data_IF_076938091784
#
_entry.id   IF_076938091784
#
_cell.length_a   1.000
_cell.length_b   1.000
_cell.length_c   1.000
_cell.angle_alpha   90.00
_cell.angle_beta   90.00
_cell.angle_gamma   90.00
#
_symmetry.space_group_name_H-M   'P 1'
#
loop_
_entity.id
_entity.type
_entity.pdbx_description
1 polymer ?
#
# COMPACT_ATOMS: atom_id res chain seq x y z
N UNK A 1 -1.84 5.95 17.75
CA UNK A 1 -2.71 4.98 17.21
C UNK A 1 -2.26 5.36 15.52
N UNK A 2 -1.34 3.91 15.58
CA UNK A 2 -0.78 4.08 13.82
C UNK A 2 -1.67 4.13 12.82
N UNK A 3 -1.67 5.69 12.11
CA UNK A 3 -2.29 5.57 10.87
C UNK A 3 -1.70 4.95 9.68
N UNK A 4 -2.20 3.78 8.80
CA UNK A 4 -1.64 2.84 8.07
C UNK A 4 -1.66 3.75 6.73
N UNK A 5 -2.84 4.69 6.30
CA UNK A 5 -2.57 5.71 5.50
C UNK A 5 -1.81 6.96 5.60
N UNK A 6 -1.36 7.26 6.72
CA UNK A 6 0.13 8.18 6.83
C UNK A 6 1.32 7.42 6.13
N UNK A 7 1.34 6.28 6.50
CA UNK A 7 2.54 6.00 6.76
C UNK A 7 2.88 5.20 5.13
N UNK A 8 1.68 4.87 4.39
CA UNK A 8 1.43 4.62 2.66
C UNK A 8 1.35 5.87 2.20
N UNK A 9 1.07 6.82 2.17
CA UNK A 9 1.55 8.30 1.80
C UNK A 9 3.42 8.28 1.97
N UNK A 10 3.36 8.30 3.50
CA UNK A 10 5.04 8.68 3.77
C UNK A 10 6.25 7.46 3.09
N UNK A 11 5.80 6.09 2.26
CA UNK A 11 6.18 5.42 2.05
C UNK A 11 6.25 5.68 0.49
N UNK A 12 5.24 6.37 -0.10
CA UNK A 12 5.65 6.67 -1.58
C UNK A 12 6.25 7.96 -1.69
N UNK A 13 6.24 8.75 -0.99
CA UNK A 13 7.26 10.09 -0.67
C UNK A 13 8.25 10.09 -0.95
N UNK A 14 8.98 8.68 -0.39
CA UNK A 14 10.34 8.60 -0.59
C UNK A 14 10.57 7.90 -1.92
N UNK A 15 9.70 7.61 -2.90
CA UNK A 15 9.82 6.54 -4.05
C UNK A 15 9.23 7.80 -5.14
N UNK A 16 10.05 9.01 -4.60
CA UNK A 16 9.11 10.19 -6.02
C UNK A 16 9.49 9.98 -7.59
N UNK A 17 8.02 9.98 -8.08
CA UNK A 17 7.84 9.84 -9.58
C UNK A 17 7.21 8.13 -9.61
N UNK A 18 8.09 7.18 -8.98
CA UNK A 18 7.49 5.72 -9.08
C UNK A 18 6.09 5.15 -8.81
N UNK A 19 5.93 5.74 -7.70
CA UNK A 19 4.71 4.91 -7.02
C UNK A 19 4.31 6.47 -6.45
N UNK A 20 2.48 6.30 -6.71
CA UNK A 20 1.69 7.57 -5.98
C UNK A 20 0.46 7.08 -4.79
N UNK A 21 0.68 7.54 -3.96
CA UNK A 21 -0.61 7.13 -3.02
C UNK A 21 -1.88 7.72 -3.52
N UNK A 22 -2.77 6.74 -3.09
CA UNK A 22 -4.28 7.13 -3.32
C UNK A 22 -5.32 6.27 -2.36
N UNK A 23 -5.37 7.40 -1.62
CA UNK A 23 -6.39 7.40 -0.22
C UNK A 23 -7.79 6.89 -0.56
N UNK A 24 -7.93 6.63 -1.78
CA UNK A 24 -9.74 6.39 -1.58
C UNK A 24 -10.08 5.40 -2.87
N UNK A 25 -9.44 4.01 -3.05
CA UNK A 25 -9.43 3.42 -3.81
C UNK A 25 -10.67 2.58 -3.55
N UNK A 26 -11.61 2.09 -4.68
CA UNK A 26 -12.34 0.84 -4.84
C UNK A 26 -12.20 0.08 -5.47
N UNK A 27 -11.37 -1.36 -5.34
CA UNK A 27 -11.12 -1.83 -5.91
C UNK A 27 -11.90 -3.06 -6.11
N UNK A 28 -12.29 -4.28 -6.69
CA UNK A 28 -13.04 -5.57 -7.02
C UNK A 28 -13.40 -6.00 -5.95
N UNK A 29 -14.82 -6.10 -5.97
CA UNK A 29 -15.27 -6.82 -4.20
C UNK A 29 -15.59 -6.36 -2.79
N UNK A 30 -14.96 -4.71 -3.22
CA UNK A 30 -15.24 -3.72 -2.31
C UNK A 30 -16.41 -3.36 -1.77
N UNK A 31 -17.58 -3.27 -2.84
CA UNK A 31 -18.86 -3.01 -2.85
C UNK A 31 -19.69 -1.69 -2.13
N UNK A 32 -18.62 -0.51 -2.43
CA UNK A 32 -18.43 0.66 -2.35
C UNK A 32 -17.64 1.01 -1.08
N UNK A 33 -17.01 0.04 -0.28
CA UNK A 33 -15.78 0.47 0.24
C UNK A 33 -14.59 1.46 -0.46
N UNK A 34 -14.30 2.20 0.64
CA UNK A 34 -12.96 2.76 0.36
C UNK A 34 -11.51 2.26 1.14
N UNK A 35 -10.57 2.37 0.34
CA UNK A 35 -9.17 1.67 1.01
C UNK A 35 -8.42 2.61 0.65
N UNK A 36 -7.24 2.50 1.66
CA UNK A 36 -5.61 2.90 0.78
C UNK A 36 -4.92 2.38 -0.38
N UNK A 37 -4.34 2.75 -1.31
CA UNK A 37 -3.90 2.41 -2.66
C UNK A 37 -2.82 3.20 -2.83
N UNK A 38 -1.82 2.32 -3.35
CA UNK A 38 -0.30 2.61 -3.95
C UNK A 38 -1.15 2.58 -6.01
N UNK A 39 -0.47 3.36 -6.66
CA UNK A 39 -0.20 3.55 -7.67
C UNK A 39 1.01 3.28 -8.30
N UNK A 40 1.29 2.01 -8.91
CA UNK A 40 2.56 2.22 -9.25
C UNK A 40 2.59 1.76 -10.83
N UNK A 41 3.79 2.57 -11.51
CA UNK A 41 4.08 2.59 -12.86
C UNK A 41 4.81 1.10 -13.55
N UNK A 42 4.76 0.93 -14.07
CA UNK A 42 4.93 -0.55 -14.93
C UNK A 42 6.43 -0.85 -14.94
N UNK A 43 7.36 0.08 -14.07
CA UNK A 43 8.86 -0.60 -14.15
C UNK A 43 9.16 -1.18 -12.93
N UNK A 44 8.36 -0.80 -11.70
CA UNK A 44 8.06 -1.63 -11.01
C UNK A 44 7.96 -3.16 -10.21
N UNK A 45 8.47 -4.17 -9.85
CA UNK A 45 7.88 -5.17 -9.39
C UNK A 45 7.00 -5.10 -8.25
N UNK A 46 5.41 -5.73 -8.31
CA UNK A 46 5.08 -5.79 -6.75
C UNK A 46 5.48 -6.92 -5.52
N UNK A 47 6.37 -7.82 -5.48
CA UNK A 47 6.94 -8.71 -4.95
C UNK A 47 8.08 -7.52 -4.08
N UNK A 48 8.40 -6.61 -5.06
CA UNK A 48 9.95 -5.46 -4.73
C UNK A 48 9.14 -4.23 -4.15
N UNK A 49 8.44 -4.14 -4.23
CA UNK A 49 6.74 -3.33 -3.29
C UNK A 49 7.00 -3.31 -2.10
N UNK A 50 6.27 -4.38 -2.10
CA UNK A 50 5.82 -5.43 -0.56
C UNK A 50 7.11 -5.79 0.14
N UNK A 51 8.32 -6.00 -0.37
CA UNK A 51 9.60 -6.07 0.50
C UNK A 51 10.06 -4.87 0.89
N UNK A 52 9.98 -3.92 0.10
CA UNK A 52 10.05 -2.47 0.53
C UNK A 52 9.04 -1.55 1.18
N UNK A 53 7.71 -1.81 1.44
CA UNK A 53 7.17 -1.84 2.82
C UNK A 53 7.17 -2.09 3.82
N UNK A 54 7.45 -3.88 3.70
CA UNK A 54 7.76 -3.96 4.83
C UNK A 54 8.78 -3.94 5.31
N UNK A 55 10.30 -3.54 4.89
CA UNK A 55 11.18 -2.78 5.71
C UNK A 55 10.53 -1.09 6.32
N UNK A 56 10.25 -0.54 5.49
CA UNK A 56 9.89 0.33 6.17
C UNK A 56 8.75 0.37 7.01
N UNK A 57 7.73 0.13 7.21
CA UNK A 57 7.24 -0.26 8.19
C UNK A 57 7.66 -0.80 9.27
N UNK A 58 8.55 -1.74 9.25
CA UNK A 58 9.57 -2.81 10.32
C UNK A 58 10.24 -1.20 10.90
N UNK A 59 10.64 0.02 10.52
CA UNK A 59 11.37 0.88 11.00
C UNK A 59 10.89 1.81 11.76
N UNK A 60 9.49 1.92 11.61
CA UNK A 60 8.70 2.27 12.40
C UNK A 60 8.09 2.23 13.66
N UNK A 61 9.02 2.96 14.94
CA UNK A 61 9.32 2.32 16.38
C UNK A 61 7.52 1.62 16.51
N UNK A 62 6.43 2.22 16.22
CA UNK A 62 5.15 2.18 16.60
C UNK A 62 4.51 0.73 16.25
N UNK A 63 5.55 0.06 14.91
CA UNK A 63 4.98 -1.23 14.00
C UNK A 63 5.82 -2.26 14.58
N UNK A 64 5.34 -3.68 15.49
CA UNK A 64 6.00 -4.68 15.08
C UNK A 64 6.09 -5.26 13.90
N UNK A 65 7.28 -6.23 13.73
CA UNK A 65 6.90 -6.55 12.33
C UNK A 65 5.94 -7.68 11.88
N UNK A 66 5.89 -8.67 13.37
CA UNK A 66 4.91 -9.73 13.31
C UNK A 66 3.33 -9.32 13.38
N UNK A 67 3.06 -8.06 13.59
CA UNK A 67 1.95 -7.08 13.66
C UNK A 67 1.24 -6.22 12.50
N UNK A 68 2.21 -5.95 11.30
CA UNK A 68 1.99 -5.45 10.54
C UNK A 68 0.95 -5.89 9.18
N UNK A 69 0.56 -7.55 9.21
CA UNK A 69 -0.45 -7.66 8.66
C UNK A 69 -2.02 -7.60 9.51
N UNK A 70 -1.57 -6.94 10.91
CA UNK A 70 -2.74 -6.81 11.76
C UNK A 70 -3.17 -5.25 11.12
N UNK A 71 -2.47 -4.46 10.55
CA UNK A 71 -3.09 -2.94 10.65
C UNK A 71 -3.35 -2.89 8.81
N UNK A 72 -2.06 -3.47 7.71
CA UNK A 72 -2.34 -3.81 6.23
C UNK A 72 -3.65 -4.78 5.90
N UNK A 73 -3.72 -5.68 6.60
CA UNK A 73 -4.59 -7.16 5.88
C UNK A 73 -3.90 -7.61 5.08
N UNK A 74 -4.88 -7.87 3.92
CA UNK A 74 -4.55 -8.52 3.03
C UNK A 74 -4.16 -7.89 1.55
N UNK A 75 -2.67 -7.59 0.41
CA UNK A 75 -2.90 -6.88 -0.64
C UNK A 75 -4.08 -7.32 -1.08
N UNK A 76 -4.57 -6.31 -2.63
CA UNK A 76 -4.78 -6.81 -3.71
C UNK A 76 -4.23 -6.10 -4.67
N UNK A 77 -4.98 -6.29 -5.81
CA UNK A 77 -4.09 -5.99 -7.51
C UNK A 77 -4.94 -5.56 -8.34
N UNK A 78 -4.52 -4.53 -8.81
CA UNK A 78 -5.20 -4.14 -10.04
C UNK A 78 -4.44 -4.05 -11.43
N UNK A 79 -4.55 -4.41 -12.05
CA UNK A 79 -3.78 -4.13 -13.51
C UNK A 79 -4.25 -2.72 -14.00
N UNK A 80 -3.07 -1.83 -14.65
CA UNK A 80 -3.72 -0.58 -15.62
C UNK A 80 -2.98 -0.77 -16.61
N UNK A 81 -2.69 -1.98 -17.71
CA UNK A 81 -2.32 -2.30 -18.43
C UNK A 81 -0.33 -1.77 -18.75
N UNK A 82 -0.16 -0.60 -18.07
CA UNK A 82 1.28 0.51 -17.98
C UNK A 82 1.38 -0.11 -16.62
N UNK A 83 0.99 -0.78 -15.91
CA UNK A 83 1.37 -0.07 -14.14
C UNK A 83 0.15 -0.59 -13.57
N UNK A 84 0.38 -0.47 -12.08
CA UNK A 84 -1.01 -1.42 -11.75
C UNK A 84 -1.22 -0.52 -10.11
N UNK A 85 -2.28 -0.96 -9.21
CA UNK A 85 -2.98 -0.83 -8.49
C UNK A 85 -2.90 -1.51 -7.77
N UNK A 86 -1.59 -1.42 -6.00
CA UNK A 86 -1.58 -2.44 -5.06
C UNK A 86 -2.70 -1.74 -3.47
N UNK A 87 -4.00 -2.24 -3.50
CA UNK A 87 -4.44 -2.08 -2.55
C UNK A 87 -4.98 -2.95 -1.55
N UNK A 88 -5.42 -2.01 -0.23
CA UNK A 88 -5.39 -2.74 0.76
C UNK A 88 -7.19 -2.81 1.84
N UNK A 89 -7.83 -3.58 1.05
CA UNK A 89 -9.43 -3.65 1.36
C UNK A 89 -9.40 -3.63 2.85
N UNK A 90 -9.10 -4.26 3.99
CA UNK A 90 -8.75 -4.62 5.00
C UNK A 90 -8.19 -3.24 5.81
N UNK A 91 -6.93 -2.42 5.51
CA UNK A 91 -6.64 -0.91 5.81
C UNK A 91 -7.46 -0.45 6.07
N UNK A 92 -7.62 0.00 7.54
CA UNK A 92 -8.56 0.80 8.40
C UNK A 92 -7.41 1.96 9.36
#
# INVERSE_FOLDING_TARGET
MFDIADALKNFCAEHDGQMNFYPGYSGRSMYGKKCPAIVVNDDAQPFDIALALAGFLGETEEVDPYTIHEFLGGSQMDSMGLGYVLYFPDAS
#
